data_IF_248407542176
#
_entry.id   IF_248407542176
#
_cell.length_a   1.000
_cell.length_b   1.000
_cell.length_c   1.000
_cell.angle_alpha   90.00
_cell.angle_beta   90.00
_cell.angle_gamma   90.00
#
_symmetry.space_group_name_H-M   'P 1'
#
loop_
_entity.id
_entity.type
_entity.pdbx_description
1 polymer ?
#
# COMPACT_ATOMS: atom_id res chain seq x y z
N UNK A 1 -6.92 13.53 -14.58
CA UNK A 1 -7.86 12.52 -14.38
C UNK A 1 -7.28 11.83 -13.18
N UNK A 2 -7.41 12.56 -11.90
CA UNK A 2 -6.64 11.86 -10.42
C UNK A 2 -7.45 12.11 -9.83
N UNK A 3 -7.51 11.01 -8.51
CA UNK A 3 -8.00 10.10 -7.44
C UNK A 3 -8.84 8.98 -7.59
N UNK A 4 -8.29 8.29 -8.03
CA UNK A 4 -8.91 6.96 -8.42
C UNK A 4 -8.21 5.98 -7.59
N UNK A 5 -6.76 6.09 -7.21
CA UNK A 5 -5.96 5.32 -7.06
C UNK A 5 -6.18 4.52 -5.50
N UNK A 6 -6.61 5.81 -4.88
CA UNK A 6 -7.34 4.83 -3.71
C UNK A 6 -8.53 4.78 -3.18
N UNK A 7 -8.90 4.43 -4.61
CA UNK A 7 -10.39 4.02 -4.45
C UNK A 7 -10.46 2.33 -4.39
N UNK A 8 -10.74 1.76 -3.13
CA UNK A 8 -10.89 0.38 -3.14
C UNK A 8 -11.79 -0.56 -4.13
N UNK A 9 -11.22 -0.94 -4.88
CA UNK A 9 -11.97 -1.61 -6.35
C UNK A 9 -11.36 -3.03 -6.74
N UNK A 10 -10.60 -3.21 -5.73
CA UNK A 10 -9.81 -4.64 -5.76
C UNK A 10 -10.45 -5.59 -5.06
N UNK A 11 -10.69 -6.79 -5.13
CA UNK A 11 -10.41 -8.31 -3.79
C UNK A 11 -9.35 -8.92 -3.79
N UNK A 12 -9.14 -9.74 -2.77
CA UNK A 12 -8.13 -9.81 -2.58
C UNK A 12 -7.30 -10.62 -3.40
N UNK A 13 -8.01 -12.01 -4.89
CA UNK A 13 -7.64 -12.80 -5.55
C UNK A 13 -7.05 -12.20 -6.62
N UNK A 14 -7.44 -10.89 -6.92
CA UNK A 14 -6.77 -9.33 -8.15
C UNK A 14 -6.15 -8.83 -7.95
N UNK A 15 -6.14 -8.37 -6.47
CA UNK A 15 -4.93 -7.82 -5.58
C UNK A 15 -3.85 -8.88 -5.73
N UNK A 16 -3.80 -9.61 -5.55
CA UNK A 16 -2.60 -10.65 -5.34
C UNK A 16 -2.19 -11.33 -6.65
N UNK A 17 -2.97 -11.22 -7.88
CA UNK A 17 -2.26 -10.81 -8.92
C UNK A 17 -1.97 -9.80 -9.77
N UNK A 18 -2.56 -8.51 -9.44
CA UNK A 18 -1.88 -7.77 -9.82
C UNK A 18 -0.48 -7.21 -8.78
N UNK A 19 -0.03 -7.46 -7.75
CA UNK A 19 0.91 -7.39 -6.89
C UNK A 19 1.70 -8.29 -7.31
N UNK A 20 0.87 -9.37 -7.79
CA UNK A 20 2.92 -10.18 -8.10
C UNK A 20 2.65 -11.36 -6.88
N UNK A 21 2.01 -11.20 -5.78
CA UNK A 21 2.06 -12.44 -4.87
C UNK A 21 1.12 -13.19 -4.69
N UNK A 22 1.67 -14.49 -3.76
CA UNK A 22 0.52 -15.30 -3.37
C UNK A 22 -0.45 -14.36 -2.43
N UNK A 23 -2.02 -15.00 -2.38
CA UNK A 23 -2.69 -14.46 -1.24
C UNK A 23 -2.66 -14.68 -0.04
N UNK A 24 -1.82 -15.37 0.30
CA UNK A 24 -1.61 -15.93 1.42
C UNK A 24 -0.19 -14.82 2.13
N UNK A 25 0.87 -14.77 1.18
CA UNK A 25 1.69 -13.50 1.44
C UNK A 25 0.86 -12.27 1.36
N UNK A 26 -0.22 -11.64 0.90
CA UNK A 26 -0.42 -10.36 0.76
C UNK A 26 -1.32 -10.91 2.45
N UNK A 27 -2.23 -11.82 2.79
CA UNK A 27 -3.07 -11.58 4.23
C UNK A 27 -1.82 -11.73 4.95
N UNK A 28 -0.33 -12.41 4.83
CA UNK A 28 0.99 -12.18 6.11
C UNK A 28 0.94 -10.89 6.14
N UNK A 29 1.19 -10.29 4.74
CA UNK A 29 1.69 -8.71 5.41
C UNK A 29 -0.07 -7.70 5.97
N UNK A 30 -0.58 -8.06 5.51
CA UNK A 30 -1.63 -7.30 6.32
C UNK A 30 -1.93 -7.88 7.64
N UNK A 31 -1.31 -9.29 8.20
CA UNK A 31 -1.58 -9.24 9.39
C UNK A 31 -0.34 -8.78 10.28
N UNK A 32 0.99 -8.49 9.23
CA UNK A 32 1.78 -8.14 10.43
C UNK A 32 1.57 -6.17 9.86
N UNK A 33 0.56 -5.82 9.71
CA UNK A 33 0.01 -4.48 9.40
C UNK A 33 1.20 -3.61 8.23
N UNK A 34 1.35 -3.75 7.31
CA UNK A 34 2.22 -3.73 6.73
C UNK A 34 1.29 -2.80 5.41
N UNK A 35 0.26 -3.04 5.42
CA UNK A 35 -0.87 -2.79 4.49
C UNK A 35 -2.38 -2.86 5.37
N UNK A 36 -3.51 -2.14 5.27
CA UNK A 36 -4.63 -1.73 5.80
C UNK A 36 -5.81 -1.28 4.83
N UNK A 37 -6.12 -2.66 4.30
CA UNK A 37 -6.98 -2.57 3.17
C UNK A 37 -8.09 -2.14 3.65
N UNK A 38 -9.38 -1.12 2.96
CA UNK A 38 -10.57 -0.87 2.92
C UNK A 38 -11.48 -2.36 3.31
N UNK A 39 -12.60 -1.81 3.56
CA UNK A 39 -13.88 -2.92 4.02
C UNK A 39 -14.70 -2.39 3.58
N UNK A 40 -16.25 -3.26 2.30
CA UNK A 40 -16.94 -2.85 1.84
C UNK A 40 -17.96 -3.25 2.60
N UNK A 41 -19.43 -2.58 2.85
CA UNK A 41 -20.36 -2.80 3.60
C UNK A 41 -20.76 -4.09 3.96
N UNK A 42 -20.92 -5.15 3.09
CA UNK A 42 -20.71 -6.13 3.16
C UNK A 42 -19.26 -7.03 4.20
N UNK A 43 -18.26 -6.44 4.76
CA UNK A 43 -17.46 -6.66 5.83
C UNK A 43 -16.20 -7.39 4.42
N UNK A 44 -16.18 -7.40 3.09
CA UNK A 44 -15.18 -7.82 2.25
C UNK A 44 -13.70 -6.84 2.37
N UNK A 45 -12.95 -7.16 2.31
CA UNK A 45 -11.72 -6.39 2.10
C UNK A 45 -11.71 -6.20 0.64
N UNK A 46 -11.43 -4.63 0.20
CA UNK A 46 -11.30 -4.19 -1.08
C UNK A 46 -9.79 -3.41 -1.05
N UNK A 47 -9.20 -3.70 -2.10
CA UNK A 47 -7.49 -2.96 -2.48
C UNK A 47 -7.89 -1.63 -3.42
N UNK A 48 -7.33 -0.84 -3.05
CA UNK A 48 -6.99 0.63 -4.33
C UNK A 48 -5.76 -0.11 -5.23
N UNK A 49 -5.15 1.00 -5.65
CA UNK A 49 -3.93 0.91 -6.86
C UNK A 49 -2.95 1.29 -6.05
N UNK A 50 -2.89 2.13 -4.46
CA UNK A 50 -2.38 1.94 -3.78
C UNK A 50 -1.40 1.38 -2.97
N UNK A 51 -2.74 0.19 -2.46
CA UNK A 51 -2.60 -1.07 -2.12
C UNK A 51 -1.59 -1.86 -2.57
N UNK A 52 -1.93 -1.78 -4.58
CA UNK A 52 -1.10 -2.50 -4.77
C UNK A 52 0.61 -2.18 -5.33
N UNK A 53 0.31 -0.65 -5.25
CA UNK A 53 1.50 -0.20 -5.19
C UNK A 53 2.64 -0.92 -4.09
N UNK A 54 1.93 -0.58 -2.61
CA UNK A 54 2.68 -0.65 -1.40
C UNK A 54 2.70 -2.16 -1.61
N UNK A 55 2.21 -3.26 -2.03
CA UNK A 55 2.47 -4.67 -1.84
C UNK A 55 3.96 -5.05 -2.80
N UNK A 56 3.70 -4.63 -4.12
CA UNK A 56 5.27 -4.52 -4.55
C UNK A 56 6.15 -3.62 -4.00
N UNK A 57 6.36 -2.48 -3.22
CA UNK A 57 7.04 -1.92 -2.63
C UNK A 57 7.38 -3.12 -1.62
N UNK A 58 6.47 -3.72 -0.30
CA UNK A 58 6.77 -4.81 -0.06
C UNK A 58 7.28 -5.62 0.08
N UNK A 59 7.50 -6.21 -1.41
CA UNK A 59 7.71 -7.31 -2.15
C UNK A 59 9.53 -7.50 -2.26
N UNK A 60 9.62 -6.40 -3.00
CA UNK A 60 10.98 -5.81 -3.48
C UNK A 60 12.15 -5.38 -2.43
N UNK A 61 11.12 -5.13 -1.31
CA UNK A 61 12.09 -4.63 0.23
C UNK A 61 12.66 -5.84 0.74
N UNK A 62 11.48 -6.96 0.31
CA UNK A 62 11.98 -8.48 1.25
C UNK A 62 12.29 -9.26 -0.09
N UNK A 63 12.72 -8.70 -0.89
CA UNK A 63 13.68 -9.58 -1.58
C UNK A 63 14.92 -9.03 -1.50
N UNK A 64 15.19 -7.53 -1.00
CA UNK A 64 16.31 -6.86 -1.34
C UNK A 64 16.94 -7.73 0.43
N UNK A 65 16.28 -8.62 0.98
CA UNK A 65 16.45 -8.80 2.71
C UNK A 65 16.23 -8.41 3.85
N UNK A 66 15.47 -7.27 3.34
CA UNK A 66 14.95 -6.18 4.59
C UNK A 66 13.68 -7.29 5.59
N UNK A 67 13.80 -6.99 6.98
CA UNK A 67 12.50 -7.86 7.32
C UNK A 67 11.58 -7.27 7.90
N UNK A 68 10.48 -7.96 8.19
CA UNK A 68 9.20 -7.24 8.30
C UNK A 68 9.30 -5.68 9.34
N UNK A 69 10.32 -5.45 9.90
CA UNK A 69 10.07 -4.49 10.91
C UNK A 69 10.77 -3.71 10.40
N UNK A 70 12.10 -3.62 9.91
CA UNK A 70 12.42 -2.87 8.88
C UNK A 70 12.17 -2.35 7.26
N UNK A 71 10.91 -3.34 6.44
CA UNK A 71 9.61 -3.17 5.31
C UNK A 71 8.87 -1.95 5.90
N UNK A 72 8.60 -1.81 7.42
CA UNK A 72 7.49 -1.52 8.00
C UNK A 72 7.92 0.27 8.34
N UNK A 73 9.66 0.19 8.50
CA UNK A 73 9.77 1.88 8.97
C UNK A 73 10.09 2.41 7.52
N UNK A 74 10.83 1.75 6.23
CA UNK A 74 10.77 1.97 5.33
C UNK A 74 9.33 2.59 5.03
N UNK A 75 8.43 1.98 4.58
CA UNK A 75 7.56 2.32 4.50
C UNK A 75 6.93 3.81 5.33
N UNK A 76 6.83 3.66 6.12
CA UNK A 76 6.14 4.74 7.16
C UNK A 76 7.10 6.39 6.78
N UNK A 77 8.37 6.19 6.65
CA UNK A 77 9.53 7.09 6.47
C UNK A 77 9.19 7.56 4.67
N UNK A 78 8.89 6.25 3.75
CA UNK A 78 8.20 7.05 2.54
C UNK A 78 6.66 7.96 2.27
N UNK A 79 5.83 7.15 3.28
CA UNK A 79 4.57 7.87 3.75
C UNK A 79 5.19 9.24 3.93
N UNK A 80 5.53 9.52 5.08
CA UNK A 80 5.78 10.66 5.97
C UNK A 80 6.49 11.84 4.45
N UNK A 81 7.66 11.25 3.57
CA UNK A 81 8.42 12.22 3.07
C UNK A 81 7.28 12.38 1.98
N UNK A 82 6.22 11.45 1.21
CA UNK A 82 4.67 11.78 0.45
C UNK A 82 4.26 12.84 0.98
N UNK A 83 3.64 12.76 2.11
CA UNK A 83 2.76 14.24 2.76
C UNK A 83 4.21 15.52 2.76
N UNK A 84 5.27 15.33 3.15
CA UNK A 84 5.66 16.24 3.48
C UNK A 84 6.25 17.22 1.44
N UNK A 85 6.59 16.11 1.09
CA UNK A 85 6.47 16.75 -0.48
C UNK A 85 4.77 17.33 -1.14
N UNK A 86 3.92 16.69 -0.13
CA UNK A 86 2.39 17.46 -1.04
C UNK A 86 2.03 18.59 -0.31
N UNK A 87 2.81 19.12 0.91
CA UNK A 87 2.89 20.41 1.36
C UNK A 87 3.40 21.26 1.06
N UNK A 88 4.56 20.77 0.58
CA UNK A 88 5.41 21.47 0.11
C UNK A 88 5.38 22.15 -1.51
N UNK A 89 4.58 20.92 -2.17
CA UNK A 89 4.02 21.57 -3.76
C UNK A 89 2.67 22.20 -4.09
N UNK A 90 2.31 22.57 -2.87
CA UNK A 90 1.20 23.21 -2.54
C UNK A 90 1.95 24.83 -2.58
N UNK A 91 1.92 25.69 -3.63
CA UNK A 91 2.61 26.72 -3.69
C UNK A 91 1.69 28.02 -2.46
N UNK A 92 2.56 28.22 -1.75
CA UNK A 92 2.01 29.37 -1.18
C UNK A 92 1.27 30.65 -1.91
N UNK A 93 -0.19 30.57 -2.45
CA UNK A 93 -0.61 31.49 -2.95
C UNK A 93 -0.93 32.37 -1.87
N UNK A 94 0.56 33.39 -2.63
CA UNK A 94 1.47 35.33 -2.79
C UNK A 94 1.19 35.80 -3.60
#
# INVERSE_FOLDING_TARGET
MERHAQTPVYGIAVAAQLAGVPEASLRLFEAKGLLTPARSDGGTRRYSDDDIARLRRVTDLREEGVNIAGIRRVLDLEDENADLRSRQASPEDR
#
